data_IF_595714287701
#
_entry.id   IF_595714287701
#
_cell.length_a   1.000
_cell.length_b   1.000
_cell.length_c   1.000
_cell.angle_alpha   90.00
_cell.angle_beta   90.00
_cell.angle_gamma   90.00
#
_symmetry.space_group_name_H-M   'P 1'
#
loop_
_entity.id
_entity.type
_entity.pdbx_description
1 polymer ?
#
# COMPACT_ATOMS: atom_id res chain seq x y z
N UNK A 1 -46.56 16.48 7.82
CA UNK A 1 -45.40 15.87 8.43
C UNK A 1 -44.54 14.91 7.39
N UNK A 2 -45.47 13.90 6.68
CA UNK A 2 -44.87 12.69 5.97
C UNK A 2 -43.88 13.49 4.72
N UNK A 3 -43.95 14.50 4.21
CA UNK A 3 -43.18 14.90 2.98
C UNK A 3 -41.90 15.28 3.08
N UNK A 4 -41.80 15.86 4.71
CA UNK A 4 -40.51 16.68 5.19
C UNK A 4 -39.44 14.86 5.35
N UNK A 5 -40.08 13.93 6.24
CA UNK A 5 -39.35 12.63 7.01
C UNK A 5 -38.83 12.16 5.16
N UNK A 6 -39.45 11.86 4.09
CA UNK A 6 -39.33 11.01 3.10
C UNK A 6 -38.57 12.16 2.34
N UNK A 7 -37.58 13.18 2.43
CA UNK A 7 -37.03 14.48 2.22
C UNK A 7 -35.90 13.63 2.63
N UNK A 8 -35.72 13.68 3.98
CA UNK A 8 -34.23 13.62 4.73
C UNK A 8 -34.23 12.12 4.38
N UNK A 9 -35.12 11.05 4.43
CA UNK A 9 -34.79 9.83 4.09
C UNK A 9 -33.70 9.29 2.95
N UNK A 10 -34.60 10.45 1.77
CA UNK A 10 -34.10 10.28 0.44
C UNK A 10 -32.66 11.16 0.38
N UNK A 11 -32.00 12.36 0.96
CA UNK A 11 -31.53 12.37 1.39
C UNK A 11 -30.10 11.83 2.07
N UNK A 12 -30.43 10.93 2.89
CA UNK A 12 -29.50 10.24 4.04
C UNK A 12 -29.24 9.33 3.15
N UNK A 13 -30.23 8.68 1.92
CA UNK A 13 -29.96 7.26 0.97
C UNK A 13 -28.58 7.78 -0.02
N UNK A 14 -28.81 9.25 -0.39
CA UNK A 14 -27.85 9.72 -1.39
C UNK A 14 -26.70 10.12 -0.72
N UNK A 15 -26.85 10.64 0.06
CA UNK A 15 -25.45 10.77 1.03
C UNK A 15 -24.04 9.55 1.37
N UNK A 16 -25.04 8.39 1.89
CA UNK A 16 -24.97 7.07 1.96
C UNK A 16 -23.93 6.28 0.36
N UNK A 17 -25.10 7.00 -0.49
CA UNK A 17 -24.43 5.69 -1.73
C UNK A 17 -23.56 6.99 -2.62
N UNK A 18 -23.10 7.86 -2.05
CA UNK A 18 -21.57 8.37 -2.14
C UNK A 18 -20.44 8.52 -1.76
N UNK A 19 -20.86 7.93 -0.15
CA UNK A 19 -19.90 7.45 1.00
C UNK A 19 -19.18 6.05 0.62
N UNK A 20 -20.27 4.99 0.07
CA UNK A 20 -20.22 4.31 -0.19
C UNK A 20 -19.29 3.73 -1.88
N UNK A 21 -19.33 4.90 -2.64
CA UNK A 21 -18.30 5.08 -3.86
C UNK A 21 -17.61 4.71 -3.58
N UNK A 22 -16.74 3.83 -3.46
CA UNK A 22 -14.90 3.24 -3.58
C UNK A 22 -14.25 4.15 -5.01
N UNK A 23 -14.29 4.91 -5.01
CA UNK A 23 -13.84 5.62 -6.46
C UNK A 23 -12.12 6.24 -5.98
N UNK A 24 -10.88 6.41 -7.03
CA UNK A 24 -9.36 6.72 -6.72
C UNK A 24 -10.27 8.22 -7.12
N UNK A 25 -9.36 9.53 -6.36
CA UNK A 25 -9.39 10.12 -7.20
C UNK A 25 -8.98 11.06 -8.31
N UNK A 26 -9.37 11.95 -9.25
CA UNK A 26 -9.08 12.16 -10.32
C UNK A 26 -7.58 12.38 -11.11
N UNK A 27 -6.93 12.53 -9.93
CA UNK A 27 -5.61 12.97 -10.02
C UNK A 27 -4.68 11.27 -10.54
N UNK A 28 -5.30 10.64 -9.33
CA UNK A 28 -5.37 9.53 -8.95
C UNK A 28 -5.25 8.41 -10.18
N UNK A 29 -5.96 8.29 -10.97
CA UNK A 29 -6.23 7.83 -12.45
C UNK A 29 -4.76 7.64 -13.33
N UNK A 30 -4.24 6.52 -13.72
CA UNK A 30 -2.96 6.12 -14.89
C UNK A 30 -3.40 5.31 -15.86
N UNK A 31 -2.85 5.45 -17.25
CA UNK A 31 -2.51 4.63 -17.37
C UNK A 31 -1.73 3.46 -16.99
N UNK A 32 -2.14 2.20 -16.86
CA UNK A 32 -0.79 1.25 -16.64
C UNK A 32 -0.99 -0.17 -16.43
N UNK A 33 -0.34 -1.35 -16.69
CA UNK A 33 -0.37 -2.67 -16.51
C UNK A 33 -0.08 -3.39 -15.38
N UNK A 34 -1.14 -4.42 -15.47
CA UNK A 34 -0.67 -5.86 -14.00
C UNK A 34 0.07 -6.81 -14.52
N UNK A 35 -0.02 -7.77 -13.78
CA UNK A 35 -0.16 -8.88 -13.76
C UNK A 35 -1.46 -9.77 -13.21
N UNK A 36 -2.00 -9.75 -14.27
CA UNK A 36 -3.58 -10.88 -13.62
C UNK A 36 -3.74 -12.15 -14.35
N UNK A 37 -3.67 -13.42 -13.99
CA UNK A 37 -3.93 -15.08 -14.95
C UNK A 37 -2.23 -15.26 -15.60
N UNK A 38 -1.20 -14.81 -14.99
CA UNK A 38 0.09 -14.69 -15.05
C UNK A 38 0.29 -14.37 -17.01
N UNK A 39 -0.66 -13.13 -17.11
CA UNK A 39 -0.87 -12.26 -18.44
C UNK A 39 -0.69 -11.09 -17.63
N UNK A 40 -0.31 -9.99 -18.90
CA UNK A 40 0.07 -8.44 -18.63
C UNK A 40 -1.39 -8.30 -19.00
N UNK A 41 -2.24 -7.44 -18.16
CA UNK A 41 -3.41 -6.35 -18.49
C UNK A 41 -3.35 -5.11 -18.35
N UNK A 42 -3.77 -4.18 -19.30
CA UNK A 42 -3.44 -2.69 -18.95
C UNK A 42 -4.44 -1.92 -19.52
N UNK A 43 -4.41 -0.92 -18.96
CA UNK A 43 -5.52 0.10 -19.10
C UNK A 43 -5.52 1.34 -18.21
N UNK A 44 -7.04 2.20 -18.61
CA UNK A 44 -6.74 3.11 -17.24
C UNK A 44 -7.25 2.44 -15.96
N UNK A 45 -7.33 3.04 -15.08
CA UNK A 45 -7.40 3.23 -13.95
C UNK A 45 -7.01 3.65 -12.62
N UNK A 46 -6.86 3.48 -11.08
CA UNK A 46 -6.22 3.90 -10.12
C UNK A 46 -5.14 3.79 -10.52
N UNK A 47 -4.05 4.80 -9.67
CA UNK A 47 -2.49 4.55 -9.71
C UNK A 47 -2.59 2.84 -8.94
N UNK A 48 -3.13 3.23 -7.53
CA UNK A 48 -2.85 1.30 -6.63
C UNK A 48 -2.62 0.37 -7.69
N UNK A 49 -3.80 0.04 -8.63
CA UNK A 49 -4.50 -1.08 -9.59
C UNK A 49 -3.34 -1.23 -9.95
N UNK A 50 -2.28 -0.36 -11.14
CA UNK A 50 -1.29 -0.59 -12.25
C UNK A 50 -0.06 -0.47 -11.39
N UNK A 51 0.55 -2.01 -11.67
CA UNK A 51 1.83 -2.17 -11.09
C UNK A 51 3.34 -1.26 -12.15
N UNK A 52 2.59 -1.36 -12.93
CA UNK A 52 3.87 -1.58 -14.13
C UNK A 52 3.13 -0.45 -15.06
N UNK A 53 4.19 0.87 -15.34
CA UNK A 53 3.66 1.82 -16.26
C UNK A 53 3.72 1.63 -17.82
N UNK A 54 3.71 0.88 -18.62
CA UNK A 54 3.65 -0.06 -19.85
C UNK A 54 3.87 -1.29 -19.56
N UNK A 55 3.28 -2.18 -21.15
CA UNK A 55 3.22 -3.94 -21.31
C UNK A 55 4.88 -4.62 -21.77
N UNK A 56 5.39 -3.55 -21.75
CA UNK A 56 7.08 -4.27 -21.94
C UNK A 56 7.70 -4.51 -20.64
N UNK A 57 7.33 -3.42 -19.81
CA UNK A 57 7.48 -3.64 -18.19
C UNK A 57 7.06 -4.54 -17.39
N UNK A 58 5.62 -4.74 -17.84
CA UNK A 58 4.80 -5.75 -16.76
C UNK A 58 5.52 -7.39 -17.79
N UNK A 59 5.82 -7.30 -19.21
CA UNK A 59 6.67 -8.90 -19.62
C UNK A 59 7.76 -8.70 -19.16
N UNK A 60 8.73 -7.75 -19.07
CA UNK A 60 9.46 -8.57 -18.30
C UNK A 60 9.51 -8.86 -16.80
N UNK A 61 8.62 -8.45 -16.05
CA UNK A 61 8.36 -8.98 -14.83
C UNK A 61 7.86 -10.50 -14.85
N UNK A 62 7.17 -10.68 -16.22
CA UNK A 62 6.69 -12.09 -16.06
C UNK A 62 7.77 -12.78 -16.41
N UNK A 63 8.68 -12.40 -17.00
CA UNK A 63 9.94 -13.26 -17.87
C UNK A 63 10.83 -13.62 -16.43
N UNK A 64 10.42 -12.79 -15.48
CA UNK A 64 11.55 -13.06 -14.07
C UNK A 64 12.86 -11.80 -14.65
N UNK A 65 12.74 -11.25 -15.07
CA UNK A 65 14.30 -10.29 -15.94
C UNK A 65 13.67 -8.91 -15.29
N UNK A 66 12.96 -8.39 -14.79
CA UNK A 66 13.10 -7.56 -13.93
C UNK A 66 14.07 -7.57 -12.70
N UNK A 67 14.45 -6.51 -12.76
CA UNK A 67 15.42 -6.18 -11.56
C UNK A 67 14.33 -6.46 -10.43
N UNK A 68 14.48 -7.50 -9.28
CA UNK A 68 13.58 -7.59 -7.96
C UNK A 68 14.39 -6.96 -7.11
N UNK A 69 14.27 -5.51 -6.77
CA UNK A 69 14.77 -4.50 -5.69
C UNK A 69 14.95 -5.78 -4.24
N UNK A 70 14.22 -6.48 -3.72
CA UNK A 70 13.82 -7.42 -2.89
C UNK A 70 15.46 -8.45 -3.18
N UNK A 71 15.38 -8.45 -3.98
CA UNK A 71 17.08 -9.98 -4.44
C UNK A 71 18.47 -9.23 -4.75
N UNK A 72 18.13 -8.12 -5.45
CA UNK A 72 19.21 -6.96 -5.85
C UNK A 72 19.60 -6.17 -4.64
N UNK A 73 18.92 -5.46 -3.80
CA UNK A 73 20.15 -4.42 -3.26
C UNK A 73 19.31 -5.22 -1.86
N UNK A 74 18.16 -5.91 -1.63
CA UNK A 74 18.21 -6.54 -0.27
C UNK A 74 18.08 -5.34 1.15
N UNK A 75 17.22 -4.11 0.59
CA UNK A 75 17.00 -2.89 1.31
C UNK A 75 16.55 -3.21 2.89
N UNK A 76 15.86 -4.35 3.21
CA UNK A 76 15.28 -4.17 4.56
C UNK A 76 16.56 -5.03 5.29
N UNK A 77 16.98 -4.08 6.57
CA UNK A 77 17.93 -4.48 7.62
C UNK A 77 17.57 -5.09 8.77
N UNK A 78 18.32 -5.64 9.66
CA UNK A 78 17.55 -6.73 10.37
C UNK A 78 16.73 -7.66 10.37
N UNK A 79 17.06 -8.28 9.19
CA UNK A 79 16.30 -9.83 8.93
C UNK A 79 14.51 -9.30 8.13
N UNK A 80 14.50 -8.08 8.15
CA UNK A 80 12.92 -7.39 7.81
C UNK A 80 12.71 -7.78 6.37
N UNK A 81 11.71 -8.26 6.57
CA UNK A 81 10.80 -9.13 4.99
C UNK A 81 10.53 -7.68 3.77
N UNK A 82 11.46 -7.86 2.55
CA UNK A 82 10.93 -6.98 1.77
C UNK A 82 9.78 -7.60 0.88
N UNK A 83 9.20 -6.85 0.26
CA UNK A 83 8.35 -6.79 -0.78
C UNK A 83 7.92 -5.85 -1.66
N UNK A 84 8.15 -6.12 -2.59
CA UNK A 84 7.87 -5.12 -3.80
C UNK A 84 6.89 -4.44 -4.06
N UNK A 85 6.32 -3.05 -4.11
CA UNK A 85 5.42 -2.37 -4.27
C UNK A 85 5.19 -1.47 -5.35
N UNK A 86 4.01 -0.37 -5.86
CA UNK A 86 3.82 -0.09 -6.64
C UNK A 86 4.18 1.19 -6.87
N UNK A 87 3.98 1.92 -5.51
CA UNK A 87 4.89 3.20 -5.20
C UNK A 87 5.41 3.16 -4.87
N UNK A 88 6.28 4.64 -4.51
CA UNK A 88 7.46 5.06 -4.71
C UNK A 88 8.18 4.49 -3.29
N UNK A 89 9.37 4.18 -2.94
CA UNK A 89 10.31 4.11 -3.72
C UNK A 89 10.64 2.22 -4.40
N UNK A 90 9.24 1.50 -4.34
CA UNK A 90 8.92 0.57 -5.75
C UNK A 90 9.06 -0.96 -4.41
N UNK A 91 9.53 -0.67 -3.05
CA UNK A 91 9.66 -1.66 -1.93
C UNK A 91 8.71 -1.41 -1.07
N UNK A 92 8.63 -2.13 0.58
CA UNK A 92 8.26 -2.21 1.50
C UNK A 92 8.92 -2.93 2.41
N UNK A 93 9.46 -2.91 3.67
CA UNK A 93 10.04 -3.50 4.62
C UNK A 93 9.00 -3.71 5.87
N UNK A 94 8.81 -5.05 6.18
CA UNK A 94 8.01 -5.91 6.85
C UNK A 94 8.74 -5.64 8.49
N UNK A 95 8.69 -5.21 9.76
CA UNK A 95 9.89 -5.33 10.62
C UNK A 95 9.06 -6.22 11.71
N UNK A 96 8.00 -6.57 11.82
CA UNK A 96 7.64 -7.18 13.14
C UNK A 96 8.01 -8.45 13.41
N UNK A 97 8.88 -8.50 14.66
CA UNK A 97 9.35 -9.82 15.10
C UNK A 97 10.54 -9.70 15.08
N UNK A 98 11.05 -8.65 14.43
CA UNK A 98 12.93 -8.54 14.30
C UNK A 98 13.13 -7.88 15.59
N UNK A 99 12.35 -6.70 16.38
CA UNK A 99 12.70 -6.36 17.49
C UNK A 99 13.66 -4.83 16.43
N UNK A 100 13.55 -4.30 15.58
CA UNK A 100 13.53 -2.98 15.02
C UNK A 100 12.21 -2.35 14.20
N UNK A 101 12.35 -1.35 13.78
CA UNK A 101 11.18 -0.67 13.44
C UNK A 101 11.53 0.56 12.08
N UNK A 102 11.08 1.25 11.46
CA UNK A 102 11.22 2.22 10.35
C UNK A 102 11.32 2.22 8.97
N UNK A 103 11.75 2.57 8.52
CA UNK A 103 11.55 2.31 6.59
C UNK A 103 11.75 1.18 6.03
N UNK A 104 13.25 0.85 6.77
CA UNK A 104 14.36 -0.21 6.29
C UNK A 104 14.57 -1.15 7.36
N UNK A 105 13.84 -0.89 8.99
CA UNK A 105 13.94 -1.84 9.48
C UNK A 105 15.48 -1.49 10.21
N UNK A 106 16.01 -0.29 10.28
CA UNK A 106 16.91 0.61 10.83
C UNK A 106 17.06 0.95 12.69
N UNK A 107 15.99 1.12 12.95
CA UNK A 107 15.84 1.87 13.85
C UNK A 107 15.65 0.79 14.90
N UNK A 108 16.00 0.25 16.48
CA UNK A 108 16.06 -0.94 17.51
C UNK A 108 14.96 -0.22 17.98
N UNK A 109 13.64 -1.03 18.20
CA UNK A 109 12.66 -1.19 19.26
C UNK A 109 12.88 -0.29 20.87
N UNK A 110 12.21 0.83 21.26
CA UNK A 110 12.39 1.44 22.27
C UNK A 110 12.02 -0.16 23.45
N UNK A 111 12.90 0.00 24.32
CA UNK A 111 12.55 -1.10 26.18
C UNK A 111 11.47 -0.42 26.58
N UNK A 112 10.70 -1.72 27.11
CA UNK A 112 9.22 -0.28 27.60
C UNK A 112 9.67 0.22 29.05
N UNK A 113 11.02 -0.15 29.66
CA UNK A 113 11.69 0.93 30.71
C UNK A 113 12.26 2.02 30.10
N UNK A 114 11.89 2.19 29.21
CA UNK A 114 12.44 3.76 28.38
C UNK A 114 12.39 4.97 28.73
N UNK A 115 11.83 5.40 29.74
CA UNK A 115 10.93 6.79 30.18
C UNK A 115 11.23 8.08 29.32
N UNK A 116 12.59 7.67 28.50
CA UNK A 116 12.72 8.92 27.10
C UNK A 116 12.04 8.92 26.04
N UNK A 117 11.10 7.58 25.89
CA UNK A 117 10.66 7.44 24.40
C UNK A 117 9.39 8.67 24.67
N UNK A 118 9.95 10.14 23.37
CA UNK A 118 8.79 10.97 23.62
C UNK A 118 8.00 10.82 21.97
N UNK A 119 7.08 9.85 21.97
CA UNK A 119 6.37 9.46 21.22
C UNK A 119 5.45 8.05 20.83
N UNK A 120 4.94 8.63 19.27
CA UNK A 120 3.64 7.04 19.60
C UNK A 120 4.67 5.86 19.41
N UNK A 121 4.18 5.03 20.21
CA UNK A 121 4.66 3.03 20.30
C UNK A 121 5.11 3.03 18.41
N UNK A 122 5.76 2.33 17.71
CA UNK A 122 5.67 1.79 16.83
C UNK A 122 5.35 0.58 16.53
N UNK A 123 4.47 0.17 16.00
CA UNK A 123 3.27 -0.98 16.17
C UNK A 123 4.62 -2.16 15.47
N UNK A 124 5.09 -1.81 14.77
CA UNK A 124 6.49 -2.90 14.20
C UNK A 124 7.39 -3.81 15.92
N UNK A 125 6.75 -2.46 17.05
CA UNK A 125 7.51 -3.23 18.56
C UNK A 125 6.64 -3.62 19.33
N UNK A 126 5.59 -3.85 19.00
CA UNK A 126 4.26 -4.46 19.54
C UNK A 126 4.86 -5.89 20.01
N UNK A 127 4.85 -6.64 20.63
CA UNK A 127 4.75 -8.16 20.92
C UNK A 127 3.82 -8.96 21.43
N UNK A 128 3.12 -9.54 20.47
CA UNK A 128 1.57 -9.81 20.84
C UNK A 128 1.90 -11.53 21.66
#
# INVERSE_FOLDING_TARGET
MLPRLTLSVALLLLTMGVILSKGCELDQMRYGCRIYNAQCSCGYGCKSEYRYDNNDDCKLALKGRRSDICSRSKPCLNEGSCSQISSEPGFKCRCEGTGFYGTYCETPCPRPDNTLFRGQFPYECVVI
#
